data_IF_404270355344
#
_entry.id   IF_404270355344
#
_cell.length_a   1.000
_cell.length_b   1.000
_cell.length_c   1.000
_cell.angle_alpha   90.00
_cell.angle_beta   90.00
_cell.angle_gamma   90.00
#
_symmetry.space_group_name_H-M   'P 1'
#
loop_
_entity.id
_entity.type
_entity.pdbx_description
1 polymer ?
#
# COMPACT_ATOMS: atom_id res chain seq x y z
N UNK A 1 3.82 -15.16 0.40
CA UNK A 1 2.46 -14.03 0.86
C UNK A 1 1.36 -15.25 1.51
N UNK A 2 1.29 -14.83 3.13
CA UNK A 2 0.07 -15.87 3.44
C UNK A 2 -0.97 -15.84 2.98
N UNK A 3 -1.68 -16.69 3.13
CA UNK A 3 -3.36 -16.67 2.81
C UNK A 3 -4.42 -16.37 3.26
N UNK A 4 -3.87 -15.96 4.68
CA UNK A 4 -4.40 -15.17 5.75
C UNK A 4 -5.01 -13.67 5.38
N UNK A 5 -3.25 -13.07 4.69
CA UNK A 5 -3.05 -11.74 4.16
C UNK A 5 -3.60 -11.26 3.37
N UNK A 6 -3.46 -12.34 2.22
CA UNK A 6 -4.40 -12.25 1.39
C UNK A 6 -6.22 -11.78 1.50
N UNK A 7 -6.45 -12.94 2.25
CA UNK A 7 -8.02 -12.75 2.81
C UNK A 7 -8.49 -11.35 3.59
N UNK A 8 -7.51 -10.75 4.17
CA UNK A 8 -7.44 -9.82 4.96
C UNK A 8 -7.67 -8.42 3.81
N UNK A 9 -6.70 -8.12 3.31
CA UNK A 9 -6.72 -7.82 1.79
C UNK A 9 -7.97 -7.38 1.00
N UNK A 10 -8.22 -8.84 0.37
CA UNK A 10 -9.82 -9.07 -0.01
C UNK A 10 -10.75 -8.56 0.41
N UNK A 11 -10.65 -8.22 2.02
CA UNK A 11 -11.70 -7.55 2.78
C UNK A 11 -11.69 -6.13 2.57
N UNK A 12 -10.50 -5.21 2.98
CA UNK A 12 -9.97 -4.59 2.64
C UNK A 12 -10.62 -3.76 1.27
N UNK A 13 -9.95 -4.07 0.40
CA UNK A 13 -10.90 -4.18 -1.10
C UNK A 13 -12.12 -3.82 -0.87
N UNK A 14 -13.15 -4.77 -0.43
CA UNK A 14 -14.34 -4.94 -0.49
C UNK A 14 -14.88 -3.84 0.23
N UNK A 15 -14.19 -3.09 1.32
CA UNK A 15 -14.62 -1.81 2.05
C UNK A 15 -14.18 -0.67 1.76
N UNK A 16 -13.52 -0.67 0.29
CA UNK A 16 -13.16 0.20 -0.06
C UNK A 16 -12.00 1.48 0.76
N UNK A 17 -11.22 0.63 1.58
CA UNK A 17 -10.25 0.80 1.87
C UNK A 17 -9.05 1.08 2.00
N UNK A 18 -8.91 0.40 0.51
CA UNK A 18 -7.77 0.48 -0.39
C UNK A 18 -7.25 1.86 -1.58
N UNK A 19 -6.02 2.20 -1.46
CA UNK A 19 -5.50 3.37 -2.71
C UNK A 19 -4.41 2.23 -3.25
N UNK A 20 -4.15 2.95 -4.60
CA UNK A 20 -3.06 2.27 -5.18
C UNK A 20 -2.35 3.48 -6.30
N UNK A 21 -1.20 3.56 -6.16
CA UNK A 21 -0.54 3.93 -6.95
C UNK A 21 0.23 5.18 -6.22
N UNK A 22 1.78 5.40 -7.05
CA UNK A 22 2.73 6.04 -6.11
C UNK A 22 2.00 7.06 -5.58
N UNK A 23 1.77 8.29 -6.12
CA UNK A 23 1.99 9.71 -5.55
C UNK A 23 0.22 9.56 -4.87
N UNK A 24 -0.55 8.46 -5.00
CA UNK A 24 -1.93 8.59 -3.45
C UNK A 24 -1.46 8.18 -2.76
N UNK A 25 -0.45 7.20 -2.78
CA UNK A 25 0.57 6.04 -1.42
C UNK A 25 0.98 7.43 -0.86
N UNK A 26 2.10 8.66 -0.98
CA UNK A 26 2.69 9.37 -0.63
C UNK A 26 1.92 10.31 -0.12
N UNK A 27 0.68 10.67 -0.16
CA UNK A 27 -0.49 11.93 0.03
C UNK A 27 -1.00 11.30 0.96
N UNK A 28 -1.27 9.90 0.72
CA UNK A 28 -2.05 9.34 1.93
C UNK A 28 -1.49 8.94 3.27
N UNK A 29 0.40 8.68 3.46
CA UNK A 29 1.60 8.60 4.07
C UNK A 29 1.48 9.66 5.01
N UNK A 30 1.75 11.10 4.03
CA UNK A 30 1.77 12.65 4.35
C UNK A 30 0.58 12.86 5.46
N UNK A 31 -0.61 12.63 4.66
CA UNK A 31 -1.72 13.00 5.48
C UNK A 31 -2.18 12.07 6.58
N UNK A 32 -1.29 11.13 6.98
CA UNK A 32 -1.64 9.75 7.96
C UNK A 32 -2.96 9.18 8.16
N UNK A 33 -2.96 8.81 6.96
CA UNK A 33 -4.75 8.12 6.86
C UNK A 33 -3.95 6.82 6.45
N UNK A 34 -3.02 6.63 5.32
CA UNK A 34 -2.14 5.10 5.48
C UNK A 34 -1.68 4.98 6.50
N UNK A 35 -2.26 3.40 6.87
CA UNK A 35 -1.77 2.96 8.27
C UNK A 35 -0.71 1.63 7.78
N UNK A 36 -0.94 1.01 6.48
CA UNK A 36 0.10 -0.19 6.10
C UNK A 36 -0.02 0.39 4.15
N UNK A 37 1.76 0.08 4.08
CA UNK A 37 2.13 -0.01 2.70
C UNK A 37 2.71 -1.23 2.21
N UNK A 38 2.31 -1.52 0.96
CA UNK A 38 2.58 -2.92 0.37
C UNK A 38 3.39 -2.73 -0.70
N UNK A 39 5.07 -2.72 -0.90
CA UNK A 39 5.48 -2.46 -2.22
C UNK A 39 5.61 -3.77 -2.39
N UNK A 40 6.38 -4.09 -3.56
CA UNK A 40 6.93 -4.91 -4.30
C UNK A 40 8.20 -5.27 -4.25
N UNK A 41 8.43 -6.53 -4.17
CA UNK A 41 9.82 -6.11 -3.93
C UNK A 41 10.91 -5.77 -5.24
N UNK A 42 10.41 -6.55 -7.18
CA UNK A 42 10.77 -5.21 -7.45
C UNK A 42 10.72 -3.64 -7.87
N UNK A 43 9.58 -3.51 -7.44
CA UNK A 43 9.73 -2.05 -7.50
C UNK A 43 10.87 -0.72 -7.27
N UNK A 44 11.06 0.01 -8.16
CA UNK A 44 12.10 0.94 -8.90
C UNK A 44 12.77 2.03 -8.03
N UNK A 45 14.11 1.78 -7.49
CA UNK A 45 14.68 2.30 -6.70
C UNK A 45 13.68 3.59 -6.47
N UNK A 46 13.84 4.44 -7.38
CA UNK A 46 12.65 5.95 -6.96
C UNK A 46 11.23 5.49 -5.71
N UNK A 47 10.76 4.37 -6.28
CA UNK A 47 9.81 3.72 -5.77
C UNK A 47 10.03 3.89 -4.19
N UNK A 48 11.01 2.97 -4.02
CA UNK A 48 11.82 2.53 -2.55
C UNK A 48 12.52 3.90 -1.77
N UNK A 49 12.87 4.35 -2.79
CA UNK A 49 13.60 5.72 -1.59
C UNK A 49 12.65 6.37 -1.47
N UNK A 50 11.20 7.08 -2.36
CA UNK A 50 10.20 7.56 -1.68
C UNK A 50 9.28 6.90 -0.53
N UNK A 51 9.22 5.71 -0.46
CA UNK A 51 7.98 4.83 0.36
C UNK A 51 9.00 4.67 1.71
N UNK A 52 10.18 4.87 1.35
CA UNK A 52 11.17 3.92 2.63
C UNK A 52 11.66 5.20 3.68
#
# INVERSE_FOLDING_TARGET
MNNAFLNLLGLAVRARKVISGTELTINGVRSSEVKLVIMASDCSNRTKKDLH
#
